data_IF_056824557506
#
_entry.id   IF_056824557506
#
_cell.length_a   1.000
_cell.length_b   1.000
_cell.length_c   1.000
_cell.angle_alpha   90.00
_cell.angle_beta   90.00
_cell.angle_gamma   90.00
#
_symmetry.space_group_name_H-M   'P 1'
#
loop_
_entity.id
_entity.type
_entity.pdbx_description
1 polymer ?
#
# COMPACT_ATOMS: atom_id res chain seq x y z
N UNK A 1 23.57 9.50 2.71
CA UNK A 1 24.89 8.67 3.16
C UNK A 1 23.60 7.48 3.33
N UNK A 2 23.52 6.47 2.67
CA UNK A 2 24.13 5.45 2.14
C UNK A 2 22.93 3.98 2.74
N UNK A 3 21.86 3.90 3.02
CA UNK A 3 21.74 2.86 3.72
C UNK A 3 20.68 2.59 2.67
N UNK A 4 20.56 3.22 1.86
CA UNK A 4 19.89 2.59 0.50
C UNK A 4 20.92 2.75 -0.70
N UNK A 5 22.05 2.01 -1.50
CA UNK A 5 23.33 2.69 -1.74
C UNK A 5 22.97 2.10 -3.52
N UNK A 6 21.34 1.03 -3.92
CA UNK A 6 21.02 1.00 -4.88
C UNK A 6 20.37 2.42 -5.00
N UNK A 7 20.18 2.19 -6.52
CA UNK A 7 19.27 3.46 -7.26
C UNK A 7 18.23 3.53 -7.21
N UNK A 8 17.76 4.58 -7.14
CA UNK A 8 15.78 4.94 -7.14
C UNK A 8 15.14 3.68 -8.57
N UNK A 9 14.50 2.86 -7.94
CA UNK A 9 13.92 2.19 -9.13
C UNK A 9 12.64 2.32 -8.74
N UNK A 10 11.04 2.39 -10.14
CA UNK A 10 10.62 2.00 -10.09
C UNK A 10 9.70 0.66 -9.12
N UNK A 11 8.53 0.52 -8.99
CA UNK A 11 8.00 -0.43 -8.46
C UNK A 11 7.72 -1.41 -9.45
N UNK A 12 7.65 -2.51 -10.24
CA UNK A 12 7.31 -3.37 -11.30
C UNK A 12 6.02 -3.35 -10.86
N UNK A 13 4.41 -3.84 -11.98
CA UNK A 13 3.82 -3.89 -11.74
C UNK A 13 3.66 -5.16 -11.00
N UNK A 14 2.46 -5.62 -9.93
CA UNK A 14 2.04 -6.75 -9.36
C UNK A 14 3.37 -6.91 -8.12
N UNK A 15 4.31 -6.38 -8.04
CA UNK A 15 5.18 -6.11 -6.81
C UNK A 15 4.66 -5.72 -6.10
N UNK A 16 5.01 -6.20 -4.83
CA UNK A 16 4.02 -5.19 -3.51
C UNK A 16 5.32 -5.32 -2.01
N UNK A 17 6.20 -5.44 -2.76
CA UNK A 17 7.97 -4.87 -1.88
C UNK A 17 8.13 -3.96 -2.17
N UNK A 18 8.55 -3.32 -0.55
CA UNK A 18 8.78 -1.82 -1.09
C UNK A 18 10.48 -1.75 -1.09
N UNK A 19 10.87 -2.73 -1.05
CA UNK A 19 13.05 -3.02 -0.76
C UNK A 19 13.19 -3.94 -2.16
N UNK A 20 14.25 -3.77 -2.44
CA UNK A 20 14.81 -4.78 -3.30
C UNK A 20 16.46 -4.93 -3.61
N UNK A 21 16.92 -5.69 -3.85
CA UNK A 21 18.30 -6.13 -4.00
C UNK A 21 18.69 -5.29 -5.20
N UNK A 22 19.85 -5.11 -5.35
CA UNK A 22 20.72 -4.67 -6.69
C UNK A 22 22.50 -5.47 -6.41
N UNK A 23 22.59 -5.84 -7.23
CA UNK A 23 24.16 -6.14 -7.29
C UNK A 23 25.21 -5.10 -7.78
N UNK A 24 25.71 -4.66 -6.94
CA UNK A 24 26.93 -3.45 -7.07
C UNK A 24 28.54 -4.06 -6.66
N UNK A 25 29.95 -3.53 -7.28
CA UNK A 25 30.75 -4.61 -7.13
C UNK A 25 30.85 -6.13 -6.97
N UNK A 26 29.99 -6.35 -7.46
CA UNK A 26 30.37 -8.36 -7.03
C UNK A 26 29.44 -8.49 -5.58
N UNK A 27 28.68 -6.93 -5.12
CA UNK A 27 28.22 -7.34 -4.01
C UNK A 27 26.51 -7.09 -3.85
N UNK A 28 25.45 -7.69 -3.21
CA UNK A 28 24.13 -7.43 -3.33
C UNK A 28 23.99 -6.64 -2.58
N UNK A 29 23.70 -5.37 -2.49
CA UNK A 29 23.21 -3.97 -1.43
C UNK A 29 21.33 -3.88 -1.72
N UNK A 30 21.23 -3.64 -0.55
CA UNK A 30 19.68 -3.17 -0.20
C UNK A 30 19.42 -1.80 -0.83
N UNK A 31 18.12 -1.86 -1.85
CA UNK A 31 17.57 -0.73 -2.27
C UNK A 31 16.21 -0.40 -1.80
N UNK A 32 15.61 1.14 -1.89
CA UNK A 32 13.89 0.81 -1.84
C UNK A 32 13.58 1.67 -2.99
N UNK A 33 11.99 1.00 -3.75
CA UNK A 33 11.42 1.59 -4.17
C UNK A 33 11.08 3.29 -4.03
N UNK A 34 10.44 3.95 -4.55
CA UNK A 34 9.79 5.43 -4.37
C UNK A 34 9.09 4.95 -3.35
N UNK A 35 9.32 6.43 -2.53
CA UNK A 35 7.93 6.54 -1.33
C UNK A 35 6.56 6.79 -2.08
N UNK A 36 5.11 6.14 -2.17
CA UNK A 36 4.00 6.20 -2.18
C UNK A 36 3.62 5.16 -3.08
N UNK A 37 4.76 4.22 -3.17
CA UNK A 37 4.16 2.74 -4.15
C UNK A 37 3.49 2.03 -3.47
N UNK A 38 2.45 1.27 -3.91
CA UNK A 38 1.47 0.26 -3.15
C UNK A 38 2.17 -1.17 -2.80
N UNK A 39 2.16 -1.45 -1.86
CA UNK A 39 2.40 -2.54 -0.88
C UNK A 39 1.37 -3.11 -0.43
N UNK A 40 1.49 -4.83 0.00
CA UNK A 40 0.49 -5.35 0.40
C UNK A 40 1.26 -5.78 1.51
N UNK A 41 0.45 -4.79 2.79
CA UNK A 41 0.72 -4.50 4.06
C UNK A 41 0.13 -5.60 5.34
N UNK A 42 1.00 -6.81 5.64
CA UNK A 42 1.06 -8.09 5.67
C UNK A 42 0.16 -9.34 5.24
N UNK A 43 0.35 -8.99 3.91
CA UNK A 43 -0.80 -9.75 2.74
C UNK A 43 -2.09 -9.70 2.98
N UNK A 44 -2.57 -8.77 3.73
CA UNK A 44 -4.41 -8.56 3.66
C UNK A 44 -4.83 -7.31 3.70
N UNK A 45 -4.04 -5.96 4.09
CA UNK A 45 -4.52 -4.74 3.42
C UNK A 45 -3.16 -4.47 2.46
N UNK A 46 -4.04 -3.19 1.72
CA UNK A 46 -3.47 -1.87 1.17
C UNK A 46 -2.14 -1.39 2.27
N UNK A 47 -1.10 -1.17 1.66
CA UNK A 47 -0.08 -0.39 1.96
C UNK A 47 0.59 0.28 1.73
N UNK A 48 1.31 1.24 2.18
CA UNK A 48 2.06 2.27 0.95
C UNK A 48 3.79 2.25 1.63
N UNK A 49 4.22 2.03 0.72
CA UNK A 49 5.95 2.44 0.74
C UNK A 49 6.42 3.76 1.77
N UNK A 50 6.96 3.46 2.20
CA UNK A 50 7.71 4.58 2.54
C UNK A 50 9.51 4.25 3.57
N UNK A 51 10.42 4.59 3.04
CA UNK A 51 11.70 4.55 3.55
C UNK A 51 11.83 2.98 3.50
N UNK A 52 11.32 1.97 2.28
CA UNK A 52 11.96 0.36 1.98
C UNK A 52 10.60 0.06 2.72
N UNK A 53 9.79 0.04 3.49
CA UNK A 53 9.02 -0.27 4.23
C UNK A 53 7.61 -0.19 4.16
N UNK A 54 6.77 -1.58 4.28
CA UNK A 54 5.38 -1.63 3.77
C UNK A 54 5.12 -1.15 5.08
N UNK A 55 3.83 0.16 5.24
CA UNK A 55 3.25 1.07 6.25
C UNK A 55 1.69 0.27 5.98
N UNK A 56 0.68 0.32 6.77
CA UNK A 56 -0.93 0.19 6.57
C UNK A 56 -0.90 1.83 6.22
N UNK A 57 -2.07 1.46 4.98
CA UNK A 57 -2.69 2.63 4.20
C UNK A 57 -3.73 2.73 5.47
N UNK A 58 -3.03 3.39 6.70
CA UNK A 58 -4.92 4.35 6.92
C UNK A 58 -5.40 5.15 6.15
N UNK A 59 -7.06 4.67 6.53
CA UNK A 59 -8.36 4.88 5.86
C UNK A 59 -8.38 6.36 4.90
N UNK A 60 -6.95 6.92 4.09
CA UNK A 60 -6.93 8.22 3.90
C UNK A 60 -6.55 8.25 2.19
N UNK A 61 -6.33 6.63 1.78
CA UNK A 61 -5.81 6.96 0.00
C UNK A 61 -6.79 6.47 -0.52
N UNK A 62 -7.96 6.92 0.01
CA UNK A 62 -8.90 7.40 -0.87
C UNK A 62 -8.50 8.42 -2.27
N UNK A 63 -8.05 8.07 -3.14
CA UNK A 63 -7.68 8.88 -4.37
C UNK A 63 -6.90 8.01 -5.50
N UNK A 64 -7.12 7.24 -5.83
CA UNK A 64 -7.17 7.01 -7.55
C UNK A 64 -8.29 6.72 -8.17
N UNK A 65 -8.85 7.81 -8.95
CA UNK A 65 -9.91 8.03 -9.78
C UNK A 65 -9.41 6.72 -11.01
N UNK A 66 -11.20 6.35 -11.45
CA UNK A 66 -11.43 5.59 -12.71
C UNK A 66 -10.97 4.08 -12.72
N UNK A 67 -12.22 3.33 -11.58
CA UNK A 67 -13.06 2.35 -12.22
C UNK A 67 -14.53 2.70 -12.27
N UNK A 68 -15.21 2.67 -13.22
CA UNK A 68 -16.51 2.87 -13.98
C UNK A 68 -17.02 1.57 -13.31
N UNK A 69 -18.31 2.15 -12.39
CA UNK A 69 -18.70 0.71 -12.11
C UNK A 69 -20.09 1.50 -11.85
N UNK A 70 -21.05 1.90 -12.34
CA UNK A 70 -22.44 2.61 -11.93
C UNK A 70 -23.27 1.35 -11.25
N UNK A 71 -23.43 1.28 -10.14
CA UNK A 71 -24.77 1.03 -9.17
C UNK A 71 -24.76 1.48 -8.06
N UNK A 72 -25.98 2.22 -8.49
CA UNK A 72 -27.16 2.49 -7.67
C UNK A 72 -26.93 2.13 -5.70
N UNK A 73 -26.06 3.24 -4.69
CA UNK A 73 -26.53 2.91 -3.39
C UNK A 73 -27.65 3.81 -3.20
N UNK A 74 -29.00 3.39 -3.93
CA UNK A 74 -30.22 3.69 -3.11
C UNK A 74 -30.23 3.18 -1.48
N UNK A 75 -30.59 3.96 -1.02
CA UNK A 75 -31.60 3.79 0.52
C UNK A 75 -31.50 3.37 1.79
N UNK A 76 -31.13 3.49 2.70
CA UNK A 76 -32.19 2.78 3.68
C UNK A 76 -31.63 1.80 4.66
N UNK A 77 -30.58 2.15 5.72
CA UNK A 77 -30.27 0.94 6.15
C UNK A 77 -30.63 1.40 7.70
N UNK A 78 -31.99 1.28 8.31
CA UNK A 78 -32.83 1.26 9.30
C UNK A 78 -33.02 0.31 10.13
N UNK A 79 -32.57 0.08 11.44
CA UNK A 79 -32.65 -1.52 11.62
C UNK A 79 -31.31 -2.17 12.29
N UNK A 80 -30.58 -2.08 13.56
CA UNK A 80 -31.84 -2.70 14.55
C UNK A 80 -31.07 -2.74 15.88
N UNK A 81 -30.27 -1.39 16.62
CA UNK A 81 -29.76 -1.28 17.80
C UNK A 81 -30.95 -0.86 19.21
N UNK A 82 -31.82 -2.23 19.06
CA UNK A 82 -32.96 -2.44 20.66
C UNK A 82 -32.38 -2.84 21.58
N UNK A 83 -30.91 -2.93 21.97
CA UNK A 83 -30.43 -4.58 22.71
C UNK A 83 -30.59 -3.58 24.29
N UNK A 84 -30.37 -2.20 24.94
CA UNK A 84 -30.13 -1.11 26.11
C UNK A 84 -31.60 -1.50 26.84
N UNK A 85 -32.64 -1.68 26.89
CA UNK A 85 -33.46 -1.73 27.76
C UNK A 85 -33.23 -2.88 29.11
N UNK A 86 -33.01 -2.82 30.05
CA UNK A 86 -33.49 -3.59 31.50
C UNK A 86 -33.28 -2.56 32.74
#
# INVERSE_FOLDING_TARGET
DSEFPCPRKQQPAGNSECSYYCEMNGQWKLGKFQNGARCDYNAVKDGVCNEGLCYASGDSASNTQNQGGSRRQENEDQGDDEWDRK
#
